data_IF_200853741042
#
_entry.id   IF_200853741042
#
_cell.length_a   1.000
_cell.length_b   1.000
_cell.length_c   1.000
_cell.angle_alpha   90.00
_cell.angle_beta   90.00
_cell.angle_gamma   90.00
#
_symmetry.space_group_name_H-M   'P 1'
#
loop_
_entity.id
_entity.type
_entity.pdbx_description
1 polymer ?
#
# COMPACT_ATOMS: atom_id res chain seq x y z
N UNK A 1 44.37 33.86 -15.93
CA UNK A 1 44.54 33.20 -14.42
C UNK A 1 43.23 33.07 -14.15
N UNK A 2 42.01 34.56 -14.59
CA UNK A 2 40.53 34.76 -14.43
C UNK A 2 39.90 33.54 -14.73
N UNK A 3 40.00 32.72 -16.06
CA UNK A 3 39.14 32.06 -16.81
C UNK A 3 39.16 30.73 -16.19
N UNK A 4 40.44 30.25 -15.16
CA UNK A 4 40.17 28.67 -14.45
C UNK A 4 39.54 29.40 -13.20
N UNK A 5 39.38 30.31 -12.96
CA UNK A 5 38.40 30.85 -11.54
C UNK A 5 36.88 30.93 -12.09
N UNK A 6 36.68 31.23 -13.18
CA UNK A 6 35.34 31.39 -13.62
C UNK A 6 34.61 29.83 -13.58
N UNK A 7 35.42 28.54 -14.48
CA UNK A 7 35.20 27.34 -14.39
C UNK A 7 34.97 26.43 -13.42
N UNK A 8 36.03 27.06 -12.24
CA UNK A 8 35.95 26.68 -11.10
C UNK A 8 34.32 26.85 -10.66
N UNK A 9 34.00 27.98 -10.38
CA UNK A 9 32.85 28.93 -9.91
C UNK A 9 31.85 27.89 -9.96
N UNK A 10 31.85 28.13 -11.65
CA UNK A 10 30.45 27.72 -12.27
C UNK A 10 30.17 25.93 -11.89
N UNK A 11 31.70 25.19 -12.28
CA UNK A 11 31.12 23.58 -11.73
C UNK A 11 30.61 23.81 -10.35
N UNK A 12 31.53 24.27 -9.33
CA UNK A 12 30.48 24.87 -7.77
C UNK A 12 29.07 24.80 -7.73
N UNK A 13 28.68 25.84 -8.61
CA UNK A 13 27.85 25.86 -8.38
C UNK A 13 26.48 25.07 -9.03
N UNK A 14 26.89 24.73 -10.22
CA UNK A 14 26.23 23.32 -10.74
C UNK A 14 26.15 22.28 -9.78
N UNK A 15 26.54 22.00 -9.39
CA UNK A 15 27.05 20.31 -8.08
C UNK A 15 26.23 20.91 -7.00
N UNK A 16 26.61 22.39 -6.32
CA UNK A 16 25.31 22.45 -5.38
C UNK A 16 24.36 22.46 -5.53
N UNK A 17 23.51 22.94 -6.85
CA UNK A 17 22.45 22.88 -7.68
C UNK A 17 22.13 21.18 -7.63
N UNK A 18 22.84 20.24 -8.41
CA UNK A 18 22.76 18.87 -8.68
C UNK A 18 22.56 18.50 -7.11
N UNK A 19 23.26 18.78 -6.29
CA UNK A 19 23.23 18.12 -4.94
C UNK A 19 22.09 18.68 -4.26
N UNK A 20 21.50 19.62 -4.17
CA UNK A 20 20.17 20.01 -3.76
C UNK A 20 18.91 18.91 -4.47
N UNK A 21 19.02 18.98 -5.53
CA UNK A 21 17.77 18.15 -6.28
C UNK A 21 18.08 16.62 -6.31
N UNK A 22 19.10 16.66 -5.80
CA UNK A 22 19.03 14.53 -5.48
C UNK A 22 18.29 14.77 -3.88
N UNK A 23 19.14 15.84 -2.82
CA UNK A 23 18.87 15.46 -1.64
C UNK A 23 17.14 15.70 -1.50
N UNK A 24 16.49 16.87 -2.48
CA UNK A 24 15.18 16.77 -2.22
C UNK A 24 14.34 16.15 -2.53
N UNK A 25 14.77 15.31 -3.87
CA UNK A 25 13.85 14.26 -4.53
C UNK A 25 14.04 13.09 -3.70
N UNK A 26 15.20 12.55 -4.08
CA UNK A 26 16.20 11.28 -2.42
C UNK A 26 14.94 11.39 -1.12
N UNK A 27 14.96 12.51 -0.69
CA UNK A 27 14.25 12.31 0.16
C UNK A 27 12.55 11.92 0.24
N UNK A 28 12.27 13.02 -1.16
CA UNK A 28 10.70 12.97 -1.35
C UNK A 28 10.28 11.47 -1.86
N UNK A 29 11.01 10.66 -2.40
CA UNK A 29 11.00 9.53 -2.64
C UNK A 29 10.91 8.23 -1.77
N UNK A 30 12.12 8.90 -1.05
CA UNK A 30 12.52 7.99 0.29
C UNK A 30 10.90 7.87 1.63
N UNK A 31 10.59 8.77 1.46
CA UNK A 31 9.68 8.97 2.77
C UNK A 31 8.16 8.68 2.15
N UNK A 32 7.92 8.81 0.70
CA UNK A 32 6.96 8.34 -0.10
C UNK A 32 6.72 6.56 0.29
N UNK A 33 7.90 6.47 -0.16
CA UNK A 33 7.74 5.05 0.17
C UNK A 33 7.43 4.06 1.34
N UNK A 34 8.72 4.94 2.25
CA UNK A 34 7.64 4.18 3.69
C UNK A 34 6.59 4.08 3.84
N UNK A 35 5.82 5.53 3.78
CA UNK A 35 4.38 6.07 3.47
C UNK A 35 3.42 4.73 2.85
N UNK A 36 3.67 4.30 2.01
CA UNK A 36 3.10 3.94 1.15
C UNK A 36 2.77 2.25 1.34
N UNK A 37 4.09 1.71 2.09
CA UNK A 37 4.33 0.58 2.79
C UNK A 37 3.28 0.77 3.98
N UNK A 38 3.38 1.69 5.13
CA UNK A 38 2.36 2.04 6.09
C UNK A 38 1.26 1.79 5.72
N UNK A 39 0.60 2.40 4.90
CA UNK A 39 -0.75 2.90 4.09
C UNK A 39 -1.46 1.47 3.91
N UNK A 40 -0.80 0.35 3.34
CA UNK A 40 -0.99 -0.62 2.46
C UNK A 40 -1.13 -1.76 3.68
N UNK A 41 -0.25 -1.64 4.75
CA UNK A 41 -0.26 -2.81 6.25
C UNK A 41 -1.49 -2.23 7.42
N UNK A 42 -2.15 -0.81 6.32
CA UNK A 42 -3.31 0.01 7.56
C UNK A 42 -4.27 -0.62 6.49
N UNK A 43 -4.07 -1.00 5.50
CA UNK A 43 -5.70 -1.26 5.20
C UNK A 43 -5.79 -2.30 5.05
N UNK A 44 -4.84 -3.48 4.94
CA UNK A 44 -4.96 -4.91 5.34
C UNK A 44 -4.88 -5.12 6.54
N UNK A 45 -4.64 -4.37 7.53
CA UNK A 45 -5.62 -4.62 8.89
C UNK A 45 -6.84 -4.13 9.23
N UNK A 46 -7.08 -3.45 8.51
CA UNK A 46 -8.39 -2.44 8.78
C UNK A 46 -9.81 -4.07 7.88
N UNK A 47 -9.20 -4.32 6.70
CA UNK A 47 -9.75 -5.52 6.48
C UNK A 47 -9.86 -6.09 7.02
N UNK A 48 -8.75 -6.83 7.35
CA UNK A 48 -8.58 -8.05 8.43
C UNK A 48 -9.42 -8.13 9.99
N UNK A 49 -9.22 -6.62 10.02
CA UNK A 49 -10.43 -6.51 11.64
C UNK A 49 -12.21 -6.17 11.04
N UNK A 50 -12.25 -5.84 9.98
CA UNK A 50 -13.55 -5.74 9.91
C UNK A 50 -14.08 -7.29 8.73
N UNK A 51 -13.46 -8.12 8.98
CA UNK A 51 -13.79 -9.46 8.02
C UNK A 51 -14.18 -9.01 6.22
N UNK A 52 -13.01 -8.83 5.67
CA UNK A 52 -13.08 -8.24 4.58
C UNK A 52 -13.52 -7.62 3.77
N UNK A 53 -14.35 -6.53 4.94
CA UNK A 53 -15.12 -5.38 4.33
C UNK A 53 -14.62 -3.76 4.67
N UNK A 54 -14.38 -3.07 3.75
CA UNK A 54 -14.15 -1.46 4.09
C UNK A 54 -15.47 -0.85 3.83
N UNK A 55 -15.59 0.07 4.66
CA UNK A 55 -16.94 0.89 4.52
C UNK A 55 -16.29 2.66 4.89
N UNK A 56 -16.94 3.66 4.15
CA UNK A 56 -16.34 4.90 5.20
C UNK A 56 -16.28 4.99 6.50
N UNK A 57 -17.44 3.98 7.47
CA UNK A 57 -17.57 4.09 8.79
C UNK A 57 -16.60 3.08 9.70
N UNK A 58 -15.85 2.67 8.75
CA UNK A 58 -14.88 1.73 9.07
C UNK A 58 -13.41 1.90 9.15
N UNK A 59 -12.91 2.45 7.61
CA UNK A 59 -11.93 2.77 7.27
C UNK A 59 -10.49 3.87 8.28
N UNK A 60 -11.82 4.73 8.79
CA UNK A 60 -10.78 5.63 9.16
C UNK A 60 -9.41 5.09 9.76
N UNK A 61 -8.84 3.48 10.31
CA UNK A 61 -7.97 3.60 10.21
C UNK A 61 -6.76 2.70 9.48
N UNK A 62 -7.46 2.40 8.44
CA UNK A 62 -6.89 2.20 7.11
C UNK A 62 -6.09 4.05 6.51
N UNK A 63 -6.45 5.47 7.07
CA UNK A 63 -5.74 6.30 6.74
C UNK A 63 -4.55 6.59 7.93
N UNK A 64 -4.65 5.96 8.57
CA UNK A 64 -3.57 6.18 9.98
C UNK A 64 -4.31 7.12 10.90
N UNK A 65 -3.48 7.37 11.92
CA UNK A 65 -3.66 8.62 12.71
C UNK A 65 -3.51 10.26 12.46
N UNK A 66 -4.37 10.70 12.41
CA UNK A 66 -4.44 12.17 11.75
C UNK A 66 -3.60 13.05 13.19
N UNK A 67 -3.88 12.70 14.46
CA UNK A 67 -2.85 13.48 15.26
C UNK A 67 -1.51 13.43 15.47
N UNK A 68 -1.01 12.24 14.72
CA UNK A 68 0.84 11.80 14.51
C UNK A 68 0.88 12.66 13.89
N UNK A 69 2.03 13.80 13.71
CA UNK A 69 3.04 14.65 12.80
C UNK A 69 3.88 13.59 12.53
N UNK A 70 4.28 12.49 12.49
CA UNK A 70 4.99 11.79 11.86
C UNK A 70 4.26 11.07 10.55
N UNK A 71 3.40 10.23 11.65
CA UNK A 71 2.62 9.18 10.71
C UNK A 71 1.16 9.81 10.29
N UNK A 72 1.32 11.12 10.25
CA UNK A 72 0.12 11.79 9.32
C UNK A 72 0.45 12.00 7.87
N UNK A 73 -0.27 10.99 6.67
CA UNK A 73 0.31 11.47 5.44
C UNK A 73 0.07 12.72 5.07
N UNK A 74 1.03 13.46 5.57
CA UNK A 74 1.57 15.28 5.50
C UNK A 74 0.88 16.11 4.17
N UNK A 75 0.28 15.43 3.03
CA UNK A 75 0.09 15.89 1.61
C UNK A 75 -1.11 15.00 1.42
N UNK A 76 -1.69 14.30 2.71
CA UNK A 76 -3.07 13.99 2.08
C UNK A 76 -4.13 14.03 3.07
N UNK A 77 -3.77 15.79 3.62
CA UNK A 77 -5.27 16.47 4.64
C UNK A 77 -5.80 15.80 5.50
N UNK A 78 -7.31 15.95 5.89
CA UNK A 78 -8.19 15.26 6.64
C UNK A 78 -8.29 13.56 5.96
N UNK A 79 -9.43 13.19 6.73
CA UNK A 79 -9.67 12.41 6.39
C UNK A 79 -11.05 12.26 5.81
N UNK A 80 -11.22 11.82 4.36
CA UNK A 80 -12.35 12.15 3.67
C UNK A 80 -13.29 10.55 3.71
N UNK A 81 -13.91 10.44 4.08
CA UNK A 81 -15.13 9.28 4.63
C UNK A 81 -15.00 8.76 2.92
N UNK A 82 -15.24 9.20 2.16
CA UNK A 82 -15.23 9.15 0.29
C UNK A 82 -14.01 8.43 -0.04
N UNK A 83 -12.87 8.44 0.92
CA UNK A 83 -11.59 7.78 0.21
C UNK A 83 -11.37 6.29 0.13
N UNK A 84 -12.19 6.26 1.10
CA UNK A 84 -12.50 4.17 1.26
C UNK A 84 -12.22 3.22 -0.79
N UNK A 85 -13.13 4.20 -1.22
CA UNK A 85 -13.27 3.64 -2.85
C UNK A 85 -12.63 4.28 -3.41
N UNK A 86 -11.19 4.94 -3.09
CA UNK A 86 -9.82 4.72 -3.93
C UNK A 86 -8.95 3.01 -3.77
N UNK A 87 -9.82 2.33 -2.74
CA UNK A 87 -8.92 1.25 -2.40
C UNK A 87 -9.63 0.16 -3.80
N UNK A 88 -9.00 -0.49 -4.37
CA UNK A 88 -8.82 -1.73 -5.51
C UNK A 88 -8.55 -2.77 -4.37
N UNK A 89 -9.53 -3.71 -3.60
CA UNK A 89 -9.23 -4.81 -2.71
C UNK A 89 -10.07 -5.91 -3.32
N UNK A 90 -9.68 -7.01 -2.86
CA UNK A 90 -11.10 -8.39 -2.95
C UNK A 90 -10.77 -8.91 -1.75
N UNK A 91 -11.85 -9.74 -0.91
CA UNK A 91 -11.19 -10.27 0.26
C UNK A 91 -12.21 -12.02 -0.23
N UNK A 92 -11.33 -12.69 0.96
CA UNK A 92 -11.91 -14.36 0.73
C UNK A 92 -11.62 -14.70 2.10
N UNK A 93 -12.69 -15.70 2.12
CA UNK A 93 -12.48 -17.03 3.38
C UNK A 93 -12.06 -18.21 2.68
N UNK A 94 -11.22 -18.73 3.31
CA UNK A 94 -11.12 -20.02 3.35
C UNK A 94 -11.30 -21.04 4.13
N UNK A 95 -12.61 -21.82 3.95
CA UNK A 95 -12.66 -23.11 4.98
C UNK A 95 -11.49 -24.02 5.23
N UNK A 96 -12.12 -24.97 6.19
CA UNK A 96 -11.21 -26.23 6.79
C UNK A 96 -10.85 -26.65 5.74
N UNK A 97 -11.58 -26.44 4.58
CA UNK A 97 -11.92 -27.84 3.07
C UNK A 97 -10.73 -27.64 1.89
N UNK A 98 -10.16 -26.27 2.50
CA UNK A 98 -9.72 -25.62 1.37
C UNK A 98 -10.65 -24.94 0.21
N UNK A 99 -11.74 -24.87 0.75
CA UNK A 99 -12.34 -24.45 -0.59
C UNK A 99 -12.92 -22.45 -0.30
N UNK A 100 -12.61 -21.93 -1.32
CA UNK A 100 -12.21 -20.31 -1.08
C UNK A 100 -13.62 -19.98 -1.93
N UNK A 101 -14.10 -18.85 -0.32
CA UNK A 101 -15.04 -17.95 -0.61
C UNK A 101 -14.97 -16.90 -0.68
N UNK A 102 -15.51 -15.80 -1.87
CA UNK A 102 -15.34 -14.91 -2.08
C UNK A 102 -16.11 -13.87 -1.11
N UNK A 103 -15.89 -13.04 -0.54
CA UNK A 103 -16.40 -11.99 0.41
C UNK A 103 -16.77 -10.77 -0.56
N UNK A 104 -16.06 -10.29 -0.74
CA UNK A 104 -15.90 -9.00 -1.72
C UNK A 104 -15.28 -8.82 -3.17
N UNK A 105 -15.55 -8.48 -3.81
CA UNK A 105 -14.85 -8.43 -5.30
C UNK A 105 -15.27 -7.03 -5.89
N UNK A 106 -16.26 -6.44 -5.12
CA UNK A 106 -17.08 -5.19 -6.13
C UNK A 106 -15.84 -4.10 -6.01
N UNK A 107 -15.07 -3.65 -5.86
CA UNK A 107 -14.09 -3.18 -5.73
C UNK A 107 -12.68 -3.46 -6.83
N UNK A 108 -12.56 -4.49 -7.48
CA UNK A 108 -12.03 -4.86 -8.26
C UNK A 108 -12.46 -4.94 -9.54
N UNK A 109 -12.15 -4.12 -10.46
CA UNK A 109 -12.30 -4.15 -12.12
C UNK A 109 -11.97 -5.40 -12.82
N UNK A 110 -12.29 -5.82 -13.06
CA UNK A 110 -11.94 -7.19 -14.18
C UNK A 110 -11.55 -8.48 -13.60
N UNK A 111 -11.07 -8.56 -12.44
CA UNK A 111 -10.49 -9.72 -11.87
C UNK A 111 -11.70 -10.67 -11.73
N UNK A 112 -11.42 -12.10 -12.69
CA UNK A 112 -11.92 -12.63 -12.44
C UNK A 112 -12.09 -13.67 -11.04
N UNK A 113 -13.23 -14.56 -10.91
CA UNK A 113 -13.26 -15.41 -9.62
C UNK A 113 -12.34 -15.92 -9.53
N UNK A 114 -12.02 -17.08 -11.02
CA UNK A 114 -10.76 -17.17 -11.12
C UNK A 114 -9.52 -17.14 -10.91
N UNK A 115 -9.48 -15.84 -10.96
CA UNK A 115 -7.91 -15.85 -11.05
C UNK A 115 -7.94 -14.81 -9.30
N UNK A 116 -8.84 -14.20 -8.94
CA UNK A 116 -9.29 -14.81 -7.30
C UNK A 116 -8.57 -15.85 -6.60
N UNK A 117 -9.23 -16.81 -6.93
CA UNK A 117 -8.63 -18.42 -6.78
C UNK A 117 -7.17 -18.64 -7.20
N UNK A 118 -6.75 -18.29 -8.00
CA UNK A 118 -5.47 -18.74 -8.25
C UNK A 118 -4.63 -17.03 -7.30
N UNK A 119 -4.92 -15.76 -7.09
CA UNK A 119 -4.14 -15.49 -6.18
C UNK A 119 -3.84 -15.96 -4.91
N UNK A 120 -5.51 -16.24 -4.08
CA UNK A 120 -5.74 -16.69 -2.79
C UNK A 120 -4.76 -18.45 -2.97
N UNK A 121 -4.97 -19.08 -3.65
CA UNK A 121 -3.86 -20.34 -3.70
C UNK A 121 -2.74 -20.50 -3.42
N UNK A 122 -1.80 -19.02 -4.13
CA UNK A 122 -0.48 -18.97 -4.14
C UNK A 122 0.00 -17.93 -3.30
N UNK A 123 -0.99 -17.24 -2.10
CA UNK A 123 -0.72 -16.66 -1.59
C UNK A 123 -0.82 -18.11 0.02
N UNK A 124 -1.69 -18.85 0.08
CA UNK A 124 -1.73 -19.82 0.95
C UNK A 124 -0.55 -20.92 0.79
N UNK A 125 0.40 -21.11 -0.53
CA UNK A 125 1.21 -21.93 -0.59
C UNK A 125 2.72 -21.04 -0.43
N UNK A 126 2.71 -19.52 -0.19
CA UNK A 126 3.52 -19.06 0.08
C UNK A 126 4.34 -19.07 1.66
N UNK A 127 3.13 -19.96 2.41
CA UNK A 127 3.57 -20.31 4.16
C UNK A 127 2.73 -18.64 5.24
N UNK A 128 3.95 -17.18 4.13
CA UNK A 128 3.52 -16.56 5.08
C UNK A 128 2.10 -15.53 4.95
N UNK A 129 1.73 -14.96 6.27
CA UNK A 129 0.87 -14.43 6.75
C UNK A 129 0.56 -12.86 6.06
N UNK A 130 2.01 -12.44 5.56
CA UNK A 130 1.89 -11.33 4.88
C UNK A 130 2.38 -11.11 4.01
N UNK A 131 2.22 -10.76 2.42
CA UNK A 131 3.11 -10.35 1.32
C UNK A 131 2.53 -9.64 0.52
N UNK A 132 3.29 -9.95 -1.24
CA UNK A 132 2.55 -9.43 -2.61
C UNK A 132 2.59 -10.63 -3.40
N UNK A 133 1.64 -10.43 -4.30
CA UNK A 133 1.64 -11.35 -5.50
C UNK A 133 1.46 -10.62 -6.84
N UNK A 134 2.61 -10.60 -7.79
CA UNK A 134 2.02 -10.46 -9.13
C UNK A 134 0.41 -11.52 -9.74
N UNK A 135 -0.60 -10.78 -10.43
CA UNK A 135 -1.45 -10.95 -11.07
C UNK A 135 -1.02 -10.08 -12.21
N UNK A 136 -1.17 -11.05 -13.38
CA UNK A 136 -1.26 -10.09 -14.70
C UNK A 136 -0.04 -8.76 -14.88
N UNK A 137 -0.25 -7.51 -15.06
CA UNK A 137 0.08 -6.28 -15.07
C UNK A 137 0.03 -6.01 -13.16
N UNK A 138 -0.69 -6.21 -12.33
CA UNK A 138 -0.82 -5.60 -10.80
C UNK A 138 0.03 -6.39 -10.34
N UNK A 139 0.49 -5.68 -9.09
CA UNK A 139 0.79 -6.39 -7.63
C UNK A 139 -0.09 -6.32 -6.54
N UNK A 140 -0.71 -7.57 -6.29
CA UNK A 140 -1.68 -7.25 -4.78
C UNK A 140 -0.88 -7.42 -3.91
N UNK A 141 -1.00 -6.21 -2.70
CA UNK A 141 -0.28 -7.05 -1.21
C UNK A 141 -1.33 -7.89 -0.99
N UNK A 142 -0.77 -8.75 0.20
CA UNK A 142 -1.81 -9.57 0.92
C UNK A 142 -1.63 -10.00 2.55
N UNK A 143 -2.54 -10.47 3.06
CA UNK A 143 -2.83 -10.24 4.75
C UNK A 143 -4.11 -11.82 4.60
N UNK A 144 -3.20 -12.63 5.86
CA UNK A 144 -3.92 -13.57 5.82
C UNK A 144 -4.29 -14.17 7.57
N UNK A 145 -5.58 -13.55 7.72
CA UNK A 145 -5.72 -13.87 9.67
C UNK A 145 -7.24 -14.97 9.82
N UNK A 146 -6.97 -15.83 11.18
CA UNK A 146 -8.10 -16.30 11.38
C UNK A 146 -8.63 -15.66 12.01
N UNK A 147 -10.25 -16.00 11.14
CA UNK A 147 -11.45 -14.88 11.93
C UNK A 147 -11.64 -16.04 13.28
N UNK A 148 -12.75 -14.94 13.88
CA UNK A 148 -13.32 -15.62 14.87
C UNK A 148 -13.86 -17.40 14.86
N UNK A 149 -14.38 -17.35 13.92
CA UNK A 149 -15.23 -18.93 13.22
C UNK A 149 -13.88 -20.03 13.14
N UNK A 150 -12.37 -19.81 12.99
CA UNK A 150 -11.70 -20.39 13.01
C UNK A 150 -11.09 -20.72 11.15
N UNK A 151 -11.45 -19.77 10.50
CA UNK A 151 -11.83 -19.73 9.30
C UNK A 151 -10.40 -19.22 8.88
N UNK A 152 -10.00 -19.06 7.42
CA UNK A 152 -8.60 -18.38 6.82
C UNK A 152 -9.05 -17.27 5.83
#
# INVERSE_FOLDING_TARGET
>A
MIQKFRWKFIGTSVAALLMVLLITLGSLVGVTRIQNQNEVDRVLTALVKNEGHLSPRNAQPAFGNQNDPINRNFLAGKYNPEAVYQYRYFSVTVDSSRRIHVINDNNVYKVKNTEIESITRRALDNHDKQGSIKAGQNQYAYRIATNSTGKR
#
